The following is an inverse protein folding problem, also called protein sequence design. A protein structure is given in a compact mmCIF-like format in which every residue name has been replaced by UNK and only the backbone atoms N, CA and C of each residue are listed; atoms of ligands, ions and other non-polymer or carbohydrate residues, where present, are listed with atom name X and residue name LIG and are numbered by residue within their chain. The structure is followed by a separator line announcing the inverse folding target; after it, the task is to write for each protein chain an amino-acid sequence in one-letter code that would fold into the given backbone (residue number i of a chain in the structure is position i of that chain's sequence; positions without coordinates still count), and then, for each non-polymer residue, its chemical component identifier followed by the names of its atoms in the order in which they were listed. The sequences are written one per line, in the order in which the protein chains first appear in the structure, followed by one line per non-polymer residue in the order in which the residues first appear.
data_IF_858475070368
#
_entry.id   IF_858475070368
#
_cell.length_a   1.000
_cell.length_b   1.000
_cell.length_c   1.000
_cell.angle_alpha   90.00
_cell.angle_beta   90.00
_cell.angle_gamma   90.00
#
_symmetry.space_group_name_H-M   'P 1'
#
loop_
_entity.id
_entity.type
_entity.pdbx_description
1 polymer ?
#
# COMPACT_ATOMS: atom_id res chain seq x y z
N UNK A 1 38.52 -54.78 25.56
CA UNK A 1 38.67 -53.39 26.01
C UNK A 1 37.55 -52.64 24.75
N UNK A 2 36.41 -51.87 25.91
CA UNK A 2 35.61 -51.29 25.20
C UNK A 2 35.85 -49.96 25.54
N UNK A 3 35.73 -49.01 24.70
CA UNK A 3 35.85 -47.25 24.31
C UNK A 3 34.67 -46.86 24.95
N UNK A 4 34.40 -45.87 25.03
CA UNK A 4 33.24 -45.31 25.82
C UNK A 4 32.45 -44.08 24.32
N UNK A 5 32.02 -44.24 24.16
CA UNK A 5 31.24 -43.20 23.21
C UNK A 5 30.89 -42.15 23.93
N UNK A 6 31.57 -40.75 23.47
CA UNK A 6 31.00 -39.28 23.99
C UNK A 6 30.04 -39.01 23.06
N UNK A 7 28.61 -38.43 23.75
CA UNK A 7 27.54 -38.05 23.54
C UNK A 7 27.74 -36.98 24.00
N UNK A 8 28.55 -36.43 22.35
CA UNK A 8 27.74 -34.79 21.59
C UNK A 8 26.68 -33.87 22.05
N UNK A 9 26.33 -33.21 23.05
CA UNK A 9 25.01 -32.32 23.12
C UNK A 9 24.85 -31.59 22.12
N UNK A 10 23.97 -31.63 21.43
CA UNK A 10 23.37 -31.17 20.38
C UNK A 10 22.20 -29.58 21.07
N UNK A 11 23.29 -28.62 20.93
CA UNK A 11 22.50 -27.79 21.24
C UNK A 11 21.05 -27.15 20.66
N UNK A 12 19.85 -27.31 21.55
CA UNK A 12 18.75 -26.81 21.28
C UNK A 12 19.03 -25.60 20.54
N UNK A 13 19.31 -24.89 19.47
CA UNK A 13 19.14 -23.19 18.75
C UNK A 13 17.41 -23.17 18.99
N UNK A 14 17.05 -22.41 20.00
CA UNK A 14 15.51 -21.97 19.86
C UNK A 14 15.32 -20.67 18.59
N UNK A 15 14.80 -21.53 17.45
CA UNK A 15 14.64 -20.33 16.26
C UNK A 15 13.72 -19.60 16.89
N UNK A 16 14.34 -18.18 16.77
CA UNK A 16 13.24 -17.16 17.05
C UNK A 16 12.12 -17.08 16.02
N UNK A 17 10.80 -16.88 16.26
CA UNK A 17 9.59 -17.16 15.23
C UNK A 17 10.16 -15.70 14.36
N UNK A 18 9.62 -15.80 13.28
CA UNK A 18 10.10 -14.82 11.99
C UNK A 18 9.62 -13.38 12.73
N UNK A 19 11.08 -12.44 12.93
CA UNK A 19 10.56 -11.59 13.33
C UNK A 19 9.99 -10.35 12.25
N UNK A 20 8.69 -9.87 12.34
CA UNK A 20 7.64 -8.63 11.59
C UNK A 20 8.68 -8.08 10.97
N UNK A 21 8.86 -7.04 10.07
CA UNK A 21 9.65 -6.01 10.01
C UNK A 21 8.75 -5.40 10.58
N UNK A 22 9.44 -4.06 11.64
CA UNK A 22 8.78 -3.28 12.23
C UNK A 22 9.19 -1.71 11.43
N UNK A 23 8.47 -1.58 10.68
CA UNK A 23 8.99 -0.09 10.34
C UNK A 23 8.17 0.68 11.37
N UNK A 24 9.49 1.11 12.28
CA UNK A 24 9.41 2.03 13.12
C UNK A 24 9.72 3.89 12.93
N UNK A 25 9.23 4.56 12.69
CA UNK A 25 7.94 5.21 12.94
C UNK A 25 6.73 4.46 11.85
N UNK A 26 5.70 4.23 11.68
CA UNK A 26 5.07 3.76 10.56
C UNK A 26 4.83 4.78 9.33
N UNK A 27 4.47 4.26 8.05
CA UNK A 27 4.90 4.55 7.55
C UNK A 27 3.51 5.46 6.95
N UNK A 28 3.20 6.80 6.60
CA UNK A 28 1.79 7.56 5.69
C UNK A 28 2.14 8.00 4.56
N UNK A 29 1.70 7.08 3.27
CA UNK A 29 1.35 7.76 2.04
C UNK A 29 0.27 8.46 1.85
N UNK A 30 0.32 9.28 1.14
CA UNK A 30 -0.95 10.08 0.44
C UNK A 30 -1.08 9.67 -1.10
N UNK A 31 -2.42 8.83 -1.58
CA UNK A 31 -2.62 8.70 -2.99
C UNK A 31 -3.11 10.03 -3.13
N UNK A 32 -2.59 10.31 -4.63
CA UNK A 32 -3.11 11.68 -5.53
C UNK A 32 -4.18 10.90 -6.57
N UNK A 33 -5.22 10.69 -5.72
CA UNK A 33 -6.52 10.61 -6.73
C UNK A 33 -6.63 11.82 -7.35
N UNK A 34 -5.92 12.32 -8.29
CA UNK A 34 -6.32 13.86 -8.92
C UNK A 34 -6.21 13.18 -10.57
N UNK A 35 -6.94 14.18 -11.31
CA UNK A 35 -6.43 14.46 -12.53
C UNK A 35 -5.49 14.98 -13.70
N UNK A 36 -5.28 15.95 -12.55
CA UNK A 36 -4.35 17.07 -13.31
C UNK A 36 -3.16 17.36 -12.47
N UNK A 37 -1.57 16.87 -13.39
CA UNK A 37 -0.18 16.70 -12.83
C UNK A 37 -0.06 18.16 -12.01
N UNK A 38 -0.34 19.57 -12.28
CA UNK A 38 -0.09 20.96 -11.28
C UNK A 38 -0.62 20.59 -10.06
N UNK A 39 -1.96 20.21 -10.08
CA UNK A 39 -3.09 20.21 -8.79
C UNK A 39 -2.08 18.82 -7.93
N UNK A 40 -1.89 18.07 -8.47
CA UNK A 40 -1.22 16.76 -7.92
C UNK A 40 0.59 16.88 -7.01
N UNK A 41 1.06 18.12 -8.13
CA UNK A 41 2.31 18.30 -7.56
C UNK A 41 2.46 19.45 -6.44
N UNK A 42 1.13 20.38 -6.63
CA UNK A 42 0.99 20.99 -5.21
C UNK A 42 0.12 20.41 -4.13
N UNK A 43 -0.31 19.73 -4.34
CA UNK A 43 -0.55 18.67 -2.83
C UNK A 43 0.74 17.82 -2.43
N UNK A 44 1.35 17.43 -3.32
CA UNK A 44 2.33 16.86 -2.62
C UNK A 44 3.49 17.77 -2.20
N UNK A 45 3.44 18.63 -2.72
CA UNK A 45 4.55 19.58 -1.74
C UNK A 45 4.07 19.49 -0.34
N UNK A 46 2.64 20.01 -0.51
CA UNK A 46 2.25 20.10 0.89
C UNK A 46 2.31 19.02 1.93
N UNK A 47 2.02 18.04 1.12
CA UNK A 47 2.08 16.27 1.50
C UNK A 47 3.46 16.33 2.69
N UNK A 48 4.40 16.52 1.37
CA UNK A 48 5.95 16.33 2.03
C UNK A 48 6.54 17.32 3.02
N UNK A 49 6.26 18.20 3.31
CA UNK A 49 5.90 19.60 4.55
C UNK A 49 5.10 19.24 5.22
N UNK A 50 4.17 18.78 5.62
CA UNK A 50 3.68 18.30 6.44
C UNK A 50 3.86 16.61 7.34
N UNK A 51 5.14 15.70 6.35
CA UNK A 51 5.74 14.84 7.23
C UNK A 51 5.14 13.27 6.33
N UNK A 52 4.43 13.26 5.62
CA UNK A 52 4.02 12.16 4.52
C UNK A 52 5.35 11.70 3.91
N UNK A 53 5.31 10.88 4.14
CA UNK A 53 6.75 9.83 3.54
C UNK A 53 6.57 9.43 2.41
N UNK A 54 5.42 8.69 1.56
CA UNK A 54 5.21 8.36 0.57
C UNK A 54 4.57 9.07 -0.24
N UNK A 55 4.79 9.02 -1.23
CA UNK A 55 3.63 9.91 -2.78
C UNK A 55 3.26 8.65 -3.35
N UNK A 56 1.88 8.59 -4.06
CA UNK A 56 1.49 7.76 -4.57
C UNK A 56 0.81 8.68 -6.10
N UNK A 57 0.69 8.42 -7.12
CA UNK A 57 0.38 8.08 -8.37
C UNK A 57 -0.48 7.19 -8.67
N UNK A 58 -1.92 8.04 -7.91
CA UNK A 58 -2.94 7.03 -8.03
C UNK A 58 -3.67 6.81 -9.60
N UNK A 59 -4.80 6.12 -9.42
CA UNK A 59 -5.06 5.42 -10.72
C UNK A 59 -5.46 6.23 -11.56
N UNK A 60 -6.16 7.29 -11.17
CA UNK A 60 -6.85 8.63 -11.70
C UNK A 60 -5.87 9.21 -12.42
N UNK A 61 -4.77 9.37 -11.85
CA UNK A 61 -4.01 10.52 -12.45
C UNK A 61 -3.21 9.98 -12.99
N UNK A 62 -2.74 8.39 -13.00
CA UNK A 62 -2.37 7.45 -14.29
C UNK A 62 -2.84 7.26 -15.75
N UNK A 63 -4.53 7.47 -15.16
CA UNK A 63 -5.52 7.49 -16.63
C UNK A 63 -5.35 8.95 -16.72
N UNK A 64 -5.59 9.78 -16.46
CA UNK A 64 -5.14 11.31 -17.39
C UNK A 64 -3.84 11.65 -17.81
N UNK A 65 -2.66 11.43 -17.01
CA UNK A 65 -1.46 11.78 -17.62
C UNK A 65 -0.56 10.92 -17.84
N UNK A 66 -0.87 9.67 -17.82
CA UNK A 66 -0.61 8.50 -18.37
C UNK A 66 1.06 8.76 -17.44
N UNK A 67 2.52 8.14 -18.32
CA UNK A 67 3.39 7.90 -17.55
C UNK A 67 4.23 9.46 -16.82
N UNK A 68 3.74 10.65 -17.64
CA UNK A 68 3.98 11.65 -17.20
C UNK A 68 3.93 11.95 -16.08
N UNK A 69 2.99 11.57 -15.07
CA UNK A 69 2.84 11.95 -14.06
C UNK A 69 3.66 11.46 -13.08
N UNK A 70 4.06 10.22 -13.07
CA UNK A 70 5.30 9.67 -12.36
C UNK A 70 6.07 10.16 -12.92
N UNK A 71 7.44 10.11 -13.87
CA UNK A 71 8.43 10.95 -14.25
C UNK A 71 8.10 12.69 -13.52
N UNK A 72 7.01 13.33 -13.30
CA UNK A 72 7.03 14.53 -12.94
C UNK A 72 7.38 14.81 -11.63
N UNK A 73 6.18 13.58 -10.43
CA UNK A 73 6.65 13.13 -9.09
C UNK A 73 8.28 13.03 -8.84
N UNK A 74 8.63 12.64 -9.65
CA UNK A 74 9.94 11.50 -9.37
C UNK A 74 11.16 13.22 -9.93
N UNK A 75 10.57 14.00 -10.56
CA UNK A 75 11.65 15.10 -10.78
C UNK A 75 11.42 15.90 -9.91
N UNK A 76 10.20 16.15 -9.31
CA UNK A 76 9.98 16.94 -8.08
C UNK A 76 10.24 16.70 -6.53
N UNK A 77 10.41 15.40 -7.05
CA UNK A 77 10.41 14.59 -5.14
C UNK A 77 11.43 13.54 -5.39
N UNK A 78 12.97 13.50 -5.64
CA UNK A 78 13.84 12.59 -6.14
C UNK A 78 14.03 11.72 -5.20
N UNK A 79 13.73 12.15 -3.95
CA UNK A 79 14.14 11.11 -2.72
C UNK A 79 13.57 10.32 -2.31
N UNK A 80 11.63 10.65 -2.24
CA UNK A 80 10.59 10.08 -2.07
C UNK A 80 10.20 9.09 -2.77
N UNK A 81 10.26 7.75 -2.05
CA UNK A 81 9.18 6.86 -2.34
C UNK A 81 7.83 7.09 -3.34
N UNK A 82 7.93 6.69 -4.52
CA UNK A 82 6.52 7.13 -5.41
C UNK A 82 6.05 5.87 -5.84
N UNK A 83 4.71 5.36 -5.30
CA UNK A 83 3.92 4.43 -5.63
C UNK A 83 3.14 4.40 -7.17
N UNK A 84 3.34 3.78 -7.85
CA UNK A 84 2.26 3.52 -9.05
C UNK A 84 1.03 2.85 -9.07
N UNK A 85 -0.06 3.08 -8.92
CA UNK A 85 -0.97 2.37 -8.65
C UNK A 85 -1.87 2.39 -9.89
N UNK A 86 -1.05 1.11 -10.32
CA UNK A 86 -1.39 0.84 -12.07
C UNK A 86 -2.59 -0.46 -12.00
N UNK A 87 -3.05 -1.02 -10.63
CA UNK A 87 -3.56 -2.27 -10.77
C UNK A 87 -3.90 -3.40 -11.87
N UNK A 88 -2.48 -3.32 -11.94
CA UNK A 88 -1.71 -4.50 -13.19
C UNK A 88 -3.00 -5.98 -12.92
N UNK A 89 -3.10 -6.00 -13.86
CA UNK A 89 -4.37 -7.21 -14.25
C UNK A 89 -3.11 -8.41 -14.89
N UNK A 90 -2.89 -7.81 -16.18
CA UNK A 90 -2.30 -8.50 -17.21
C UNK A 90 -0.96 -7.22 -17.88
N UNK A 91 -0.40 -7.91 -18.70
CA UNK A 91 0.97 -7.59 -19.10
C UNK A 91 2.45 -7.21 -18.21
N UNK A 92 1.83 -7.63 -17.20
CA UNK A 92 2.83 -7.38 -16.13
C UNK A 92 4.39 -6.95 -15.75
N UNK A 93 4.98 -8.06 -16.52
CA UNK A 93 6.46 -7.89 -16.96
C UNK A 93 6.62 -6.30 -17.81
N UNK A 94 6.14 -5.72 -18.47
CA UNK A 94 6.06 -4.42 -19.41
C UNK A 94 5.27 -3.00 -18.39
N UNK A 95 4.50 -2.99 -17.64
CA UNK A 95 3.70 -2.30 -16.85
C UNK A 95 4.45 -1.88 -16.05
N UNK A 96 5.49 -3.34 -15.32
CA UNK A 96 6.34 -2.71 -14.42
C UNK A 96 7.89 -2.35 -14.83
N UNK A 97 8.17 -2.45 -16.09
CA UNK A 97 9.28 -1.96 -16.55
C UNK A 97 8.76 -0.64 -16.82
N UNK A 98 7.87 0.13 -17.69
CA UNK A 98 7.77 1.41 -17.49
C UNK A 98 7.71 1.90 -16.36
N UNK A 99 6.68 1.70 -15.34
CA UNK A 99 7.14 2.79 -13.92
C UNK A 99 8.22 2.42 -13.62
N UNK A 100 8.75 1.43 -13.42
CA UNK A 100 10.75 1.78 -12.99
C UNK A 100 11.55 2.97 -14.21
N UNK A 101 11.20 2.48 -15.46
CA UNK A 101 11.73 3.69 -16.14
C UNK A 101 11.33 4.99 -15.90
N UNK A 102 9.94 5.15 -15.64
CA UNK A 102 9.18 6.45 -15.45
C UNK A 102 9.89 7.00 -14.05
N UNK A 103 10.48 6.29 -12.67
CA UNK A 103 10.83 6.65 -11.66
C UNK A 103 9.74 6.31 -10.36
N UNK A 104 8.78 5.29 -10.53
CA UNK A 104 8.24 4.76 -9.36
C UNK A 104 9.30 3.89 -8.44
N UNK A 105 8.86 3.75 -7.80
CA UNK A 105 10.03 2.59 -6.42
C UNK A 105 9.00 1.44 -6.08
N UNK A 106 7.98 1.74 -6.20
CA UNK A 106 6.63 0.73 -5.76
C UNK A 106 5.58 1.13 -7.18
N UNK A 107 4.92 -0.98 -7.17
CA UNK A 107 3.81 -0.85 -8.38
C UNK A 107 3.27 -1.71 -7.37
N UNK A 108 1.73 -1.35 -7.97
CA UNK A 108 0.52 -2.36 -7.72
C UNK A 108 0.38 -3.11 -8.47
N UNK A 109 -0.44 -4.74 -8.06
CA UNK A 109 -1.04 -5.42 -8.94
C UNK A 109 -2.22 -6.59 -8.06
N UNK A 110 -3.28 -6.51 -8.69
CA UNK A 110 -4.36 -7.34 -8.60
C UNK A 110 -3.92 -8.61 -7.93
N UNK A 111 -4.71 -9.05 -6.67
CA UNK A 111 -4.59 -10.48 -6.20
C UNK A 111 -5.61 -10.87 -7.02
N UNK A 112 -6.65 -10.29 -8.10
CA UNK A 112 -7.23 -10.91 -9.00
C UNK A 112 -6.53 -11.47 -10.16
N UNK A 113 -5.09 -10.94 -10.47
CA UNK A 113 -4.91 -11.23 -12.14
C UNK A 113 -4.37 -12.61 -11.75
N UNK A 114 -4.38 -13.10 -13.01
CA UNK A 114 -3.67 -14.59 -13.52
C UNK A 114 -2.47 -14.61 -12.84
N UNK A 115 -2.40 -15.62 -11.92
CA UNK A 115 -0.79 -16.27 -11.10
C UNK A 115 0.28 -15.82 -11.99
N UNK A 116 0.26 -15.80 -13.40
CA UNK A 116 1.43 -15.77 -13.66
C UNK A 116 1.93 -14.08 -14.62
N UNK A 117 0.39 -13.71 -14.54
CA UNK A 117 1.17 -12.27 -14.20
C UNK A 117 1.56 -11.46 -12.95
N UNK A 118 0.84 -12.18 -12.05
CA UNK A 118 1.64 -11.53 -10.46
C UNK A 118 3.62 -11.81 -10.66
N UNK A 119 3.51 -13.44 -10.72
CA UNK A 119 5.22 -13.56 -11.12
C UNK A 119 5.56 -12.85 -11.99
N UNK A 120 4.90 -12.34 -13.41
CA UNK A 120 5.77 -11.43 -14.23
C UNK A 120 5.89 -10.07 -13.78
N UNK A 121 5.36 -9.43 -12.80
CA UNK A 121 5.03 -8.09 -11.80
C UNK A 121 6.65 -8.49 -10.83
N UNK A 122 6.51 -10.03 -10.18
CA UNK A 122 7.25 -9.75 -9.15
C UNK A 122 9.15 -9.86 -9.76
N UNK A 123 8.67 -10.51 -11.26
CA UNK A 123 10.11 -10.85 -11.69
C UNK A 123 10.72 -9.61 -12.21
N UNK A 124 9.79 -8.78 -12.46
CA UNK A 124 10.47 -7.13 -13.45
C UNK A 124 10.54 -6.04 -12.17
N UNK A 125 9.73 -6.43 -10.77
CA UNK A 125 10.65 -5.60 -10.09
C UNK A 125 11.30 -6.05 -9.41
N UNK A 126 12.05 -7.45 -8.87
CA UNK A 126 13.72 -7.78 -9.12
C UNK A 126 14.79 -7.27 -10.21
N UNK A 127 14.03 -7.36 -11.18
CA UNK A 127 15.12 -7.22 -12.59
C UNK A 127 15.51 -5.23 -12.52
N UNK A 128 14.67 -5.04 -12.08
CA UNK A 128 14.65 -2.88 -12.42
C UNK A 128 14.39 -2.63 -10.86
N UNK A 129 14.61 -3.65 -9.78
CA UNK A 129 14.67 -2.76 -8.32
C UNK A 129 13.70 -2.55 -7.89
N UNK A 130 12.67 -2.10 -8.48
CA UNK A 130 11.21 -1.45 -7.72
C UNK A 130 10.59 -2.83 -6.34
N UNK A 131 9.35 -2.38 -5.83
CA UNK A 131 8.70 -3.12 -5.21
C UNK A 131 7.41 -3.22 -5.57
N UNK A 132 6.66 -4.51 -5.75
CA UNK A 132 5.72 -4.98 -5.49
C UNK A 132 5.01 -5.03 -4.52
N UNK A 133 3.44 -4.51 -4.67
CA UNK A 133 2.37 -3.93 -3.76
C UNK A 133 1.53 -5.28 -4.16
N UNK A 134 0.62 -6.16 -3.66
CA UNK A 134 -0.76 -7.31 -3.97
C UNK A 134 -1.44 -6.65 -3.13
N UNK A 135 -3.19 -5.92 -3.96
CA UNK A 135 -3.75 -5.53 -3.59
C UNK A 135 -4.65 -6.73 -3.73
N UNK A 136 -5.62 -6.88 -2.14
CA UNK A 136 -6.48 -8.18 -2.45
C UNK A 136 -8.05 -6.89 -2.91
N UNK A 137 -8.03 -5.94 -3.58
CA UNK A 137 -9.41 -5.49 -3.52
C UNK A 137 -10.66 -6.20 -4.53
N UNK A 138 -11.13 -6.44 -4.26
CA UNK A 138 -12.50 -7.22 -4.90
C UNK A 138 -12.69 -8.70 -4.66
N UNK A 139 -11.02 -9.23 -3.49
CA UNK A 139 -11.66 -10.73 -3.12
C UNK A 139 -12.44 -10.89 -1.93
N UNK A 140 -13.18 -11.93 -2.32
CA UNK A 140 -13.95 -12.68 -1.39
C UNK A 140 -13.35 -13.10 0.03
N UNK A 141 -12.20 -13.58 -0.15
CA UNK A 141 -11.51 -14.23 1.06
C UNK A 141 -10.21 -13.19 0.90
N UNK A 142 -9.98 -12.24 1.82
CA UNK A 142 -8.58 -11.20 1.71
C UNK A 142 -7.77 -11.66 2.56
N UNK A 143 -7.99 -12.67 3.30
CA UNK A 143 -6.44 -13.23 3.76
C UNK A 143 -5.91 -14.46 3.07
N UNK A 144 -6.78 -15.19 2.50
CA UNK A 144 -6.57 -16.29 1.46
C UNK A 144 -5.63 -15.55 0.10
N UNK A 145 -6.40 -14.59 -0.43
CA UNK A 145 -5.49 -13.81 -1.31
C UNK A 145 -4.30 -13.36 -0.92
N UNK A 146 -3.99 -12.82 0.11
CA UNK A 146 -3.07 -12.17 0.47
C UNK A 146 -1.92 -13.35 0.90
N UNK A 147 -2.08 -14.35 1.37
CA UNK A 147 -1.43 -15.73 1.82
C UNK A 147 -0.44 -15.66 0.42
N UNK A 148 -1.56 -15.65 -0.58
CA UNK A 148 -1.01 -16.54 -2.25
C UNK A 148 -0.38 -15.24 -2.45
N UNK A 149 -0.60 -13.91 -2.90
CA UNK A 149 0.19 -12.88 -2.86
C UNK A 149 1.92 -13.36 -2.67
N UNK A 150 1.99 -12.77 -1.37
CA UNK A 150 3.20 -13.11 -0.22
C UNK A 150 4.05 -14.41 -0.59
N UNK A 151 3.15 -15.52 -1.09
CA UNK A 151 3.81 -16.85 -1.76
C UNK A 151 4.54 -16.23 -2.80
N UNK A 152 3.66 -15.78 -3.83
CA UNK A 152 4.57 -15.55 -5.21
C UNK A 152 5.28 -14.28 -4.81
N UNK A 153 5.68 -13.54 -3.60
CA UNK A 153 6.80 -12.98 -3.36
C UNK A 153 6.60 -11.50 -3.68
N UNK A 154 5.56 -11.24 -3.39
CA UNK A 154 5.36 -9.59 -3.15
C UNK A 154 6.20 -9.16 -1.86
N UNK A 155 6.21 -7.39 -1.99
CA UNK A 155 6.58 -7.16 -1.07
C UNK A 155 5.98 -7.04 0.23
N UNK A 156 4.94 -6.77 -0.21
CA UNK A 156 3.72 -5.85 1.06
C UNK A 156 1.93 -6.10 0.21
N UNK A 157 1.43 -6.22 1.34
CA UNK A 157 -0.34 -6.21 1.09
C UNK A 157 -0.69 -4.97 1.12
N UNK A 158 -1.79 -4.87 0.37
CA UNK A 158 -2.56 -3.58 0.40
C UNK A 158 -3.78 -4.16 0.58
N UNK A 159 -4.31 -3.75 1.48
CA UNK A 159 -5.77 -4.60 2.15
C UNK A 159 -6.88 -3.56 2.04
N UNK A 160 -7.45 -3.80 1.04
CA UNK A 160 -8.30 -2.53 0.34
C UNK A 160 -9.51 -2.80 0.39
N UNK A 161 -10.57 -2.05 0.42
CA UNK A 161 -12.08 -2.10 0.57
C UNK A 161 -12.42 -0.74 -0.63
N UNK A 162 -12.68 -1.57 -1.44
CA UNK A 162 -13.01 -0.70 -2.74
C UNK A 162 -14.56 0.65 -2.46
N UNK A 163 -14.04 1.78 -2.87
CA UNK A 163 -14.55 2.80 -3.30
C UNK A 163 -16.59 2.24 -3.53
N UNK A 164 -16.62 1.87 -5.05
CA UNK A 164 -17.84 1.33 -5.77
C UNK A 164 -18.62 0.67 -4.23
N UNK A 165 -17.62 -0.13 -3.99
CA UNK A 165 -18.11 -1.17 -2.68
C UNK A 165 -19.12 -0.87 -1.68
N UNK A 166 -17.80 0.04 -1.44
CA UNK A 166 -18.54 0.75 0.38
C UNK A 166 -19.74 1.62 0.01
N UNK A 167 -19.49 2.57 -1.84
CA UNK A 167 -20.54 3.46 -1.52
C UNK A 167 -22.24 2.46 -2.02
N UNK A 168 -21.93 1.59 -3.07
CA UNK A 168 -22.95 0.69 -3.46
C UNK A 168 -23.77 -0.03 -2.22
N UNK A 169 -22.97 -0.53 -1.23
CA UNK A 169 -23.38 -1.09 -0.06
C UNK A 169 -24.69 -0.62 0.87
N UNK A 170 -23.92 0.89 0.79
CA UNK A 170 -24.63 2.03 1.90
C UNK A 170 -25.40 2.31 1.43
N UNK A 171 -25.71 2.84 -0.71
CA UNK A 171 -26.64 3.10 -0.98
C UNK A 171 -27.96 2.09 -1.12
N UNK A 172 -27.20 0.90 -0.84
CA UNK A 172 -28.50 -0.32 -0.91
C UNK A 172 -28.92 -0.51 0.80
N UNK A 173 -28.89 0.44 1.39
CA UNK A 173 -28.81 0.01 2.87
C UNK A 173 -28.17 -1.16 4.03
N UNK A 174 -27.57 -1.57 3.53
CA UNK A 174 -26.55 -2.49 4.13
C UNK A 174 -25.60 -2.11 5.03
N UNK A 175 -24.98 -0.78 5.61
CA UNK A 175 -24.54 -0.16 6.28
C UNK A 175 -23.39 0.22 5.53
N UNK A 176 -22.29 0.87 6.38
CA UNK A 176 -20.94 0.92 5.90
C UNK A 176 -19.91 -0.24 6.27
N UNK A 177 -19.20 -0.54 5.14
CA UNK A 177 -17.90 -1.35 5.19
C UNK A 177 -16.80 -0.54 5.65
N UNK A 178 -15.92 -1.02 6.34
CA UNK A 178 -14.24 -0.57 6.56
C UNK A 178 -13.14 -1.98 6.32
N UNK A 179 -12.14 -1.34 5.62
CA UNK A 179 -11.07 -2.50 5.62
C UNK A 179 -10.79 -2.65 7.24
N UNK A 180 -10.96 -2.18 8.44
CA UNK A 180 -11.03 -2.77 9.80
C UNK A 180 -11.93 -4.37 9.90
N UNK A 181 -12.75 -4.41 9.31
CA UNK A 181 -13.54 -5.47 9.14
C UNK A 181 -13.12 -6.87 9.04
N UNK A 182 -11.98 -7.11 8.45
CA UNK A 182 -10.98 -8.28 7.83
C UNK A 182 -9.68 -8.16 8.34
N UNK A 183 -9.32 -6.98 8.75
CA UNK A 183 -7.99 -6.40 8.93
C UNK A 183 -6.91 -7.26 9.85
N UNK A 184 -7.56 -7.90 11.10
CA UNK A 184 -6.89 -9.00 11.84
C UNK A 184 -6.66 -9.79 11.17
N UNK A 185 -7.64 -10.63 10.25
CA UNK A 185 -7.39 -11.66 9.80
C UNK A 185 -6.47 -12.08 8.52
N UNK A 186 -6.30 -10.52 7.78
CA UNK A 186 -5.48 -10.17 7.00
C UNK A 186 -4.26 -10.43 7.47
N UNK A 187 -3.76 -9.58 8.48
CA UNK A 187 -2.34 -9.10 9.33
C UNK A 187 -1.83 -10.52 9.10
N UNK A 188 -2.67 -11.63 10.42
CA UNK A 188 -2.50 -13.07 10.89
C UNK A 188 -2.12 -14.12 9.63
N UNK A 189 -2.68 -13.36 8.50
CA UNK A 189 -2.13 -14.49 7.41
C UNK A 189 -1.05 -14.36 6.85
N UNK A 190 -0.34 -13.48 6.90
CA UNK A 190 0.72 -13.01 6.14
C UNK A 190 1.82 -12.06 7.43
N UNK A 191 3.39 -12.53 6.86
CA UNK A 191 4.65 -12.05 7.67
C UNK A 191 5.25 -10.59 6.81
N UNK A 192 4.68 -10.46 5.40
CA UNK A 192 5.03 -9.16 4.81
C UNK A 192 4.40 -7.83 5.39
N UNK A 193 4.87 -6.71 5.93
CA UNK A 193 3.84 -5.65 5.84
C UNK A 193 2.26 -5.29 5.00
N UNK A 194 1.62 -4.90 5.84
CA UNK A 194 -0.06 -4.36 5.57
C UNK A 194 -0.18 -3.12 5.18
N UNK A 195 -0.17 -2.84 4.17
CA UNK A 195 -0.91 -1.26 4.17
C UNK A 195 -2.66 -1.32 4.34
N UNK A 196 -2.93 -0.48 4.80
CA UNK A 196 -4.61 -0.68 4.69
C UNK A 196 -4.86 0.89 3.92
N UNK A 197 -5.86 0.68 3.09
CA UNK A 197 -6.78 1.72 2.30
C UNK A 197 -8.13 1.61 1.86
N UNK A 198 -8.98 2.58 2.24
CA UNK A 198 -10.50 2.41 1.26
C UNK A 198 -11.62 3.17 2.65
N UNK A 199 -11.34 4.16 2.83
CA UNK A 199 -12.19 5.52 3.57
C UNK A 199 -12.15 5.22 4.52
N UNK A 200 -11.39 5.29 5.43
CA UNK A 200 -10.55 5.49 6.33
C UNK A 200 -10.90 6.74 7.22
N UNK A 201 -11.46 7.15 8.37
CA UNK A 201 -11.42 8.01 8.81
C UNK A 201 -10.16 8.02 9.78
N UNK A 202 -9.76 9.74 10.37
CA UNK A 202 -8.89 9.88 10.65
C UNK A 202 -8.23 8.94 12.15
N UNK A 203 -9.60 8.82 12.91
CA UNK A 203 -9.42 7.69 13.86
C UNK A 203 -9.24 6.28 13.99
N UNK A 204 -9.61 5.94 12.70
CA UNK A 204 -9.31 4.67 12.25
C UNK A 204 -8.06 4.04 11.24
N UNK A 205 -7.37 5.23 10.96
CA UNK A 205 -5.79 5.45 10.01
C UNK A 205 -5.07 5.27 11.70
N UNK A 206 -5.34 6.14 12.56
CA UNK A 206 -4.70 6.51 13.74
C UNK A 206 -4.52 5.14 14.58
N UNK A 207 -5.15 4.20 14.41
CA UNK A 207 -5.61 2.63 15.02
C UNK A 207 -4.90 2.07 14.27
N UNK A 208 -4.47 1.92 12.83
CA UNK A 208 -3.79 1.08 11.71
C UNK A 208 -2.78 0.74 12.46
N UNK A 209 -1.34 1.39 13.06
CA UNK A 209 -0.69 0.19 13.01
C UNK A 209 -0.23 0.00 14.47
N UNK A 210 -1.60 0.55 15.70
CA UNK A 210 -1.33 -0.77 16.62
C UNK A 210 -2.42 -2.44 16.45
N UNK A 211 -2.64 -2.05 15.35
CA UNK A 211 -3.61 -3.44 14.93
C UNK A 211 -2.89 -4.46 13.77
N UNK A 212 -0.82 -4.10 14.13
CA UNK A 212 -0.36 -4.59 13.15
C UNK A 212 -0.39 -4.19 11.70
N UNK A 213 -0.96 -2.88 10.73
CA UNK A 213 -0.64 -2.73 9.58
C UNK A 213 0.18 -0.92 9.88
N UNK A 214 1.21 -1.36 9.48
CA UNK A 214 2.32 -0.04 10.05
C UNK A 214 2.32 1.08 8.63
N UNK A 215 1.22 0.90 7.48
CA UNK A 215 1.44 1.51 6.23
C UNK A 215 -0.34 2.28 6.22
N UNK A 216 -0.08 3.15 6.22
CA UNK A 216 -1.28 4.11 6.26
C UNK A 216 -1.67 4.77 5.21
N UNK A 217 -2.44 4.73 4.16
CA UNK A 217 -3.06 5.86 3.23
C UNK A 217 -4.14 6.81 3.14
N UNK A 218 -3.77 7.93 3.07
CA UNK A 218 -4.32 9.15 3.22
C UNK A 218 -5.06 9.55 1.60
N UNK A 219 -6.07 9.32 1.81
CA UNK A 219 -6.28 9.71 -0.45
C UNK A 219 -6.35 11.89 -0.15
N UNK A 220 -6.03 11.78 -1.26
CA UNK A 220 -6.50 13.14 -1.55
C UNK A 220 -7.16 13.11 -3.22
N UNK A 221 -8.19 13.98 -2.92
CA UNK A 221 -8.71 15.10 -1.77
C UNK A 221 -9.53 14.22 -0.55
N UNK A 222 -9.33 14.48 0.58
CA UNK A 222 -9.45 14.09 1.91
C UNK A 222 -10.94 13.54 2.09
N UNK A 223 -11.51 14.70 1.45
CA UNK A 223 -13.26 14.50 1.77
C UNK A 223 -13.71 13.71 0.40
N UNK A 224 -13.59 12.61 0.00
CA UNK A 224 -14.84 12.55 -0.87
C UNK A 224 -15.91 12.00 -0.22
N UNK A 225 -16.21 12.95 -0.74
CA UNK A 225 -17.82 13.83 -0.74
C UNK A 225 -18.26 12.53 -2.33
N UNK A 226 -19.54 12.00 -2.08
CA UNK A 226 -19.65 11.30 -3.22
C UNK A 226 -20.02 11.88 -4.71
N UNK A 227 -19.92 13.09 -4.50
CA UNK A 227 -20.53 13.81 -5.61
C UNK A 227 -19.31 15.06 -6.13
N UNK A 228 -18.13 15.34 -5.25
CA UNK A 228 -16.73 16.23 -5.89
C UNK A 228 -15.54 16.03 -5.45
N UNK A 229 -14.77 15.90 -5.96
CA UNK A 229 -13.40 15.56 -5.85
C UNK A 229 -12.82 16.81 -5.34
N UNK A 230 -13.55 17.88 -4.38
CA UNK A 230 -13.51 18.82 -3.69
C UNK A 230 -12.13 18.74 -2.45
N UNK A 231 -11.23 19.38 -2.43
CA UNK A 231 -10.00 19.31 -1.03
C UNK A 231 -10.92 19.74 0.28
N UNK A 232 -11.39 18.97 0.93
CA UNK A 232 -11.61 19.39 2.18
C UNK A 232 -11.23 20.79 2.70
N UNK A 233 -12.40 21.54 2.93
CA UNK A 233 -12.52 23.12 3.55
C UNK A 233 -11.31 22.83 4.86
N UNK A 234 -10.31 23.51 4.51
CA UNK A 234 -9.44 23.77 5.86
C UNK A 234 -8.02 24.23 5.37
N UNK A 235 -7.16 23.84 6.08
CA UNK A 235 -5.42 24.03 6.07
C UNK A 235 -5.04 22.44 6.16
N UNK A 236 -5.07 21.72 4.72
CA UNK A 236 -4.45 20.67 3.66
C UNK A 236 -3.37 20.13 4.87
N UNK A 237 -2.30 21.11 5.32
CA UNK A 237 -0.99 21.00 5.13
C UNK A 237 -0.93 20.67 7.52
N UNK A 238 -1.69 21.44 8.02
CA UNK A 238 -2.41 21.12 9.04
C UNK A 238 -3.20 20.01 9.57
N UNK A 239 -3.77 19.67 8.78
CA UNK A 239 -4.78 18.38 8.97
C UNK A 239 -3.65 16.89 8.31
N UNK A 240 -2.88 17.20 7.61
CA UNK A 240 -1.84 16.15 7.40
C UNK A 240 -0.84 15.86 8.19
N UNK A 241 -0.36 17.01 8.39
CA UNK A 241 0.75 17.05 10.02
C UNK A 241 -0.05 16.89 11.15
N UNK A 242 -1.05 16.94 11.64
CA UNK A 242 -2.28 16.11 12.60
C UNK A 242 -2.20 14.64 12.60
N UNK A 243 -2.50 14.38 11.29
CA UNK A 243 -2.59 12.79 11.07
C UNK A 243 -1.50 12.09 11.39
N UNK A 244 -0.29 12.90 10.45
CA UNK A 244 1.12 12.34 10.52
C UNK A 244 1.92 11.69 11.88
N UNK A 245 1.62 12.71 12.65
CA UNK A 245 2.27 12.53 14.65
C UNK A 245 1.27 12.10 14.78
N UNK A 246 -0.32 11.82 15.17
CA UNK A 246 -1.06 10.88 15.86
C UNK A 246 -1.05 9.43 15.62
N UNK A 247 -0.42 8.91 14.14
CA UNK A 247 -0.20 8.04 13.56
C UNK A 247 1.66 7.63 13.89
N UNK A 248 1.89 8.32 14.61
CA UNK A 248 3.46 7.65 14.94
C UNK A 248 3.19 7.81 16.64
N UNK A 249 2.37 8.30 17.18
CA UNK A 249 2.12 7.99 18.96
C UNK A 249 1.90 7.09 19.32
#
# INVERSE_FOLDING_TARGET
MLHPVVATGSSLTTKRGPQLPSFHPPIVQISLDLIHIEEALGTARIAVEAGVDWLEAGTPLILAEGLHCVRALRQAFPKHPIVADIKTMDGGYLEVEMMAKAGATHVVVMARAHVETIKAVVKAGRDYGIKVMGDNLGCDDKAAASRVMESLGVDYIVHHTGYDERNGLAAAGRGRISPLDDLDAVVSAVRIPVQVVGGLTVEEAVEMPKRGAPLVVIGAPLAIDAHSFKAAAGDLKELLRAITRRVRE
#
